data_IF_620455313833
#
_entry.id   IF_620455313833
#
_cell.length_a   1.000
_cell.length_b   1.000
_cell.length_c   1.000
_cell.angle_alpha   90.00
_cell.angle_beta   90.00
_cell.angle_gamma   90.00
#
_symmetry.space_group_name_H-M   'P 1'
#
loop_
_entity.id
_entity.type
_entity.pdbx_description
1 polymer ?
#
# COMPACT_ATOMS: atom_id res chain seq x y z
N UNK A 1 10.45 -18.66 2.30
CA UNK A 1 9.31 -17.92 2.59
C UNK A 1 10.29 -16.50 2.96
N UNK A 2 10.47 -15.79 2.25
CA UNK A 2 10.12 -14.27 2.08
C UNK A 2 10.04 -13.95 3.32
N UNK A 3 10.72 -12.38 3.82
CA UNK A 3 10.78 -11.71 4.50
C UNK A 3 9.32 -11.00 4.62
N UNK A 4 9.22 -10.61 3.50
CA UNK A 4 7.81 -9.36 3.17
C UNK A 4 6.68 -10.08 3.26
N UNK A 5 6.57 -11.77 2.47
CA UNK A 5 5.55 -12.42 2.89
C UNK A 5 5.03 -12.94 4.21
N UNK A 6 6.25 -13.11 5.18
CA UNK A 6 5.97 -13.51 6.88
C UNK A 6 5.39 -12.18 7.92
N UNK A 7 5.60 -10.85 7.19
CA UNK A 7 5.44 -9.68 7.41
C UNK A 7 4.22 -9.46 7.26
N UNK A 8 3.39 -9.34 6.08
CA UNK A 8 2.07 -9.48 5.58
C UNK A 8 1.52 -10.23 6.09
N UNK A 9 1.61 -11.67 5.70
CA UNK A 9 1.12 -12.67 7.08
C UNK A 9 0.30 -11.78 8.29
N UNK A 10 1.61 -11.79 9.11
CA UNK A 10 1.48 -11.35 10.14
C UNK A 10 0.45 -10.26 10.19
N UNK A 11 0.55 -9.01 10.07
CA UNK A 11 0.03 -7.95 9.94
C UNK A 11 -1.38 -8.15 9.23
N UNK A 12 -1.82 -8.86 8.05
CA UNK A 12 -2.66 -9.13 7.75
C UNK A 12 -3.40 -9.86 8.38
N UNK A 13 -3.03 -10.68 9.75
CA UNK A 13 -3.68 -11.38 10.92
C UNK A 13 -4.39 -10.46 11.50
N UNK A 14 -3.78 -9.27 11.92
CA UNK A 14 -3.93 -8.18 13.22
C UNK A 14 -5.84 -8.45 12.79
N UNK A 15 -6.17 -8.42 13.91
CA UNK A 15 -7.58 -7.59 14.15
C UNK A 15 -7.80 -6.46 13.41
N UNK A 16 -6.77 -5.71 14.04
CA UNK A 16 -6.90 -4.19 13.32
C UNK A 16 -7.05 -4.28 12.30
N UNK A 17 -6.24 -4.48 10.90
CA UNK A 17 -6.19 -4.42 9.90
C UNK A 17 -7.12 -5.28 8.90
N UNK A 18 -7.80 -6.48 9.69
CA UNK A 18 -9.04 -7.05 9.19
C UNK A 18 -10.18 -5.66 9.57
N UNK A 19 -10.47 -5.39 10.63
CA UNK A 19 -11.66 -4.89 11.00
C UNK A 19 -11.60 -3.24 10.12
N UNK A 20 -10.14 -2.47 10.02
CA UNK A 20 -9.63 -1.42 9.09
C UNK A 20 -10.50 -1.64 7.54
N UNK A 21 -9.99 -3.56 7.12
CA UNK A 21 -10.03 -3.14 5.83
C UNK A 21 -11.93 -3.81 5.28
N UNK A 22 -12.36 -3.96 6.21
CA UNK A 22 -14.05 -4.04 6.60
C UNK A 22 -14.75 -2.29 6.12
N UNK A 23 -14.18 -1.83 7.09
CA UNK A 23 -14.95 -0.02 7.14
C UNK A 23 -14.32 0.10 5.89
N UNK A 24 -13.28 0.41 5.15
CA UNK A 24 -12.70 0.71 4.37
C UNK A 24 -13.19 0.76 3.10
N UNK A 25 -13.60 -1.19 2.77
CA UNK A 25 -14.58 -1.90 1.87
C UNK A 25 -15.97 -1.04 1.58
N UNK A 26 -16.64 -0.91 2.88
CA UNK A 26 -18.00 0.26 3.22
C UNK A 26 -18.17 1.36 2.63
N UNK A 27 -16.88 1.82 2.58
CA UNK A 27 -16.79 3.58 2.27
C UNK A 27 -16.57 3.80 0.52
N UNK A 28 -16.12 2.54 -0.45
CA UNK A 28 -15.78 2.14 -1.72
C UNK A 28 -16.63 3.09 -2.51
N UNK A 29 -17.86 3.34 -2.04
CA UNK A 29 -19.10 4.01 -3.11
C UNK A 29 -19.15 5.65 -2.75
N UNK A 30 -18.18 6.13 -0.93
CA UNK A 30 -18.19 7.36 -1.33
C UNK A 30 -17.31 8.40 -2.29
N UNK A 31 -17.02 9.72 -1.77
CA UNK A 31 -16.17 10.39 -2.95
C UNK A 31 -14.67 11.04 -2.48
N UNK A 32 -14.40 10.35 -1.54
CA UNK A 32 -13.07 10.54 -0.63
C UNK A 32 -12.44 9.65 -0.53
N UNK A 33 -11.21 9.76 -0.11
CA UNK A 33 -10.21 8.94 0.46
C UNK A 33 -10.40 8.53 2.11
N UNK A 34 -10.58 7.59 2.64
CA UNK A 34 -10.40 7.58 4.27
C UNK A 34 -9.67 6.49 4.69
N UNK A 35 -9.21 6.15 5.42
CA UNK A 35 -7.55 5.25 5.59
C UNK A 35 -7.37 5.42 7.29
N UNK A 36 -6.35 4.86 7.51
CA UNK A 36 -5.76 4.26 9.17
C UNK A 36 -4.57 4.35 8.99
N UNK A 37 -3.88 4.72 10.09
CA UNK A 37 -2.25 4.56 10.37
C UNK A 37 -1.96 3.05 11.20
N UNK A 38 -1.56 2.70 10.80
CA UNK A 38 -0.68 1.08 12.06
C UNK A 38 0.20 1.61 12.74
N UNK A 39 0.50 1.56 13.56
CA UNK A 39 1.40 1.67 14.69
C UNK A 39 1.71 0.77 15.80
N UNK A 40 2.99 0.57 16.29
CA UNK A 40 3.55 -0.06 17.07
C UNK A 40 2.58 0.54 18.47
N UNK A 41 2.60 -0.41 19.31
CA UNK A 41 2.32 0.23 21.00
C UNK A 41 3.18 -0.25 22.26
N UNK A 42 3.04 -0.39 22.99
CA UNK A 42 3.54 -1.34 24.68
C UNK A 42 2.85 -2.28 25.16
N UNK A 43 1.22 -2.47 24.71
CA UNK A 43 0.30 -3.50 25.34
C UNK A 43 -0.37 -4.68 24.28
N UNK A 44 0.30 -5.77 24.42
CA UNK A 44 -0.18 -6.98 23.67
C UNK A 44 -1.61 -6.36 23.03
N UNK A 45 -2.29 -6.34 21.95
CA UNK A 45 -1.74 -7.19 20.81
C UNK A 45 -0.14 -6.26 19.97
N UNK A 46 0.43 -5.12 20.48
CA UNK A 46 1.70 -4.98 20.05
C UNK A 46 1.43 -3.60 18.76
N UNK A 47 0.25 -3.94 18.14
CA UNK A 47 -0.09 -3.20 17.05
C UNK A 47 -1.53 -2.50 17.87
N UNK A 48 -1.87 -0.75 17.03
CA UNK A 48 -2.95 0.00 17.44
C UNK A 48 -3.12 0.37 15.83
N UNK A 49 -4.63 1.24 15.66
CA UNK A 49 -4.71 1.91 14.24
C UNK A 49 -5.27 2.87 14.85
N UNK A 50 -5.09 3.91 14.23
CA UNK A 50 -5.88 5.27 14.25
C UNK A 50 -6.15 6.05 12.96
N UNK A 51 -7.61 6.43 12.58
CA UNK A 51 -8.16 7.05 11.81
C UNK A 51 -7.04 8.04 11.32
N UNK A 52 -6.99 8.59 10.01
CA UNK A 52 -6.21 9.28 9.27
C UNK A 52 -6.95 10.70 8.67
N UNK A 53 -6.72 11.66 8.97
CA UNK A 53 -7.17 13.08 8.28
C UNK A 53 -7.12 13.23 7.14
N UNK A 54 -7.93 13.62 6.71
CA UNK A 54 -8.29 13.19 4.72
C UNK A 54 -8.23 14.95 4.88
N UNK A 55 -6.85 15.35 4.31
CA UNK A 55 -6.37 16.46 4.01
C UNK A 55 -6.80 17.69 2.25
N UNK A 56 -7.47 16.60 2.06
CA UNK A 56 -7.72 17.04 -0.02
C UNK A 56 -8.76 15.57 -0.44
N UNK A 57 -9.53 16.22 -1.17
CA UNK A 57 -10.73 15.32 -2.15
C UNK A 57 -9.87 13.84 -2.52
N UNK A 58 -8.23 14.02 -3.07
CA UNK A 58 -7.51 13.24 -2.96
C UNK A 58 -6.09 12.55 -2.28
N UNK A 59 -6.41 12.96 -0.99
CA UNK A 59 -5.00 12.45 0.13
C UNK A 59 -5.58 12.49 1.38
N UNK A 60 -5.16 11.56 1.80
CA UNK A 60 -4.47 11.40 3.79
C UNK A 60 -3.39 11.66 3.64
N UNK A 61 -3.26 12.35 4.72
CA UNK A 61 -1.92 12.67 5.71
C UNK A 61 -1.58 11.78 6.04
N UNK A 62 -0.28 11.45 5.92
CA UNK A 62 0.88 10.69 6.43
C UNK A 62 0.72 10.94 7.98
N UNK A 63 0.68 10.00 8.86
CA UNK A 63 0.86 9.98 10.23
C UNK A 63 2.40 10.59 10.55
N UNK A 64 2.83 11.68 12.01
CA UNK A 64 3.79 12.06 11.76
C UNK A 64 4.43 11.76 13.18
N UNK A 65 3.68 10.49 13.70
CA UNK A 65 4.41 10.10 15.17
C UNK A 65 5.54 8.84 14.43
N UNK A 66 7.04 8.62 15.34
CA UNK A 66 7.71 7.86 14.45
C UNK A 66 7.41 6.42 14.53
N UNK A 67 6.39 5.93 15.05
CA UNK A 67 5.74 4.81 15.38
C UNK A 67 5.08 3.91 14.32
N UNK A 68 4.37 4.59 13.47
CA UNK A 68 3.67 4.17 12.43
C UNK A 68 4.29 3.87 11.57
N UNK A 69 4.27 2.48 10.91
CA UNK A 69 5.08 2.01 9.65
C UNK A 69 3.98 1.32 9.13
N UNK A 70 2.96 1.37 9.17
CA UNK A 70 1.87 1.16 7.87
C UNK A 70 0.65 2.27 7.85
N UNK A 71 -0.09 2.42 6.44
CA UNK A 71 -1.09 2.87 6.64
C UNK A 71 -2.02 2.54 5.58
N UNK A 72 -3.26 2.17 5.63
CA UNK A 72 -4.23 1.77 5.02
C UNK A 72 -5.52 2.15 4.52
N UNK A 73 -5.52 2.60 3.46
CA UNK A 73 -6.34 3.46 3.18
C UNK A 73 -7.22 2.78 1.54
N UNK A 74 -8.54 3.21 1.71
CA UNK A 74 -9.50 3.39 0.01
C UNK A 74 -9.08 3.99 -1.09
N UNK A 75 -8.88 3.60 -2.12
CA UNK A 75 -9.65 4.42 -3.56
C UNK A 75 -10.93 4.26 -3.60
N UNK A 76 -11.32 5.51 -3.85
CA UNK A 76 -13.29 5.25 -3.87
C UNK A 76 -13.48 4.71 -5.18
N UNK A 77 -14.96 4.39 -5.74
CA UNK A 77 -14.95 4.34 -6.86
C UNK A 77 -14.87 5.04 -8.11
N UNK A 78 -14.41 5.40 -8.54
CA UNK A 78 -14.32 6.93 -10.34
C UNK A 78 -13.32 7.79 -9.74
N UNK A 79 -11.91 7.05 -9.29
CA UNK A 79 -10.99 7.60 -9.35
C UNK A 79 -10.17 6.96 -9.82
N UNK A 80 -8.98 8.11 -10.77
CA UNK A 80 -8.24 7.42 -12.27
C UNK A 80 -7.57 6.22 -11.80
N UNK A 81 -6.82 6.43 -10.93
CA UNK A 81 -5.26 5.48 -10.07
C UNK A 81 -6.09 4.93 -9.09
N UNK A 82 -5.89 2.98 -9.39
CA UNK A 82 -5.64 2.37 -8.61
C UNK A 82 -4.72 2.22 -7.53
N UNK A 83 -3.30 2.95 -7.96
CA UNK A 83 -2.08 3.64 -7.01
C UNK A 83 -2.15 4.71 -7.47
N UNK A 84 -2.03 5.90 -6.54
CA UNK A 84 -1.41 7.36 -6.79
C UNK A 84 -0.26 7.37 -6.89
N UNK A 85 -0.13 8.36 -7.22
CA UNK A 85 1.43 9.14 -6.94
C UNK A 85 1.77 9.18 -5.23
N UNK A 86 0.86 9.36 -4.76
CA UNK A 86 0.55 9.78 -3.51
C UNK A 86 1.20 8.73 -2.14
N UNK A 87 0.63 7.30 -2.89
CA UNK A 87 0.91 6.11 -2.00
C UNK A 87 2.52 5.29 -2.32
N UNK A 88 3.25 5.70 -3.20
CA UNK A 88 4.52 5.68 -3.51
C UNK A 88 5.09 6.84 -2.54
N UNK A 89 4.82 7.79 -2.95
CA UNK A 89 5.49 9.13 -1.94
C UNK A 89 5.16 8.76 -0.29
N UNK A 90 3.78 8.25 0.04
CA UNK A 90 3.68 7.88 1.59
C UNK A 90 4.21 6.58 1.93
N UNK A 91 4.79 5.90 1.49
CA UNK A 91 5.76 4.76 1.24
C UNK A 91 6.95 5.42 1.67
N UNK A 92 7.72 6.37 1.04
CA UNK A 92 9.09 6.69 1.32
C UNK A 92 8.57 7.56 2.22
N UNK A 93 7.77 8.42 2.69
CA UNK A 93 7.99 9.40 3.97
C UNK A 93 7.82 8.80 5.43
N UNK A 94 6.90 7.76 5.62
CA UNK A 94 6.86 6.48 6.54
C UNK A 94 8.01 5.89 6.42
N UNK A 95 8.77 5.82 5.98
CA UNK A 95 10.12 5.22 5.66
C UNK A 95 10.99 6.02 6.78
N UNK A 96 10.80 7.22 6.69
CA UNK A 96 11.76 8.51 6.89
C UNK A 96 11.57 8.44 8.16
N UNK A 97 10.13 8.47 8.46
CA UNK A 97 9.68 8.90 9.94
C UNK A 97 9.51 8.10 10.98
N UNK A 98 9.44 6.48 10.61
CA UNK A 98 9.34 5.35 11.63
C UNK A 98 11.55 5.45 11.92
N UNK A 99 11.15 5.14 13.01
CA UNK A 99 11.86 4.98 14.17
C UNK A 99 12.13 3.90 14.31
N UNK A 100 13.33 2.72 13.95
CA UNK A 100 13.58 1.40 14.10
C UNK A 100 14.12 1.10 15.29
N UNK A 101 14.76 1.91 16.00
CA UNK A 101 15.73 1.72 17.51
C UNK A 101 14.00 2.20 18.59
N UNK A 102 13.30 2.85 18.19
CA UNK A 102 12.44 3.12 19.04
C UNK A 102 11.01 2.00 19.19
N UNK A 103 11.10 1.19 17.73
CA UNK A 103 10.24 0.13 17.26
C UNK A 103 10.63 -1.26 17.62
N UNK A 104 12.02 -1.44 18.32
CA UNK A 104 12.94 -2.59 18.95
C UNK A 104 12.83 -2.78 20.27
N UNK A 105 12.22 -2.14 21.19
CA UNK A 105 12.66 -2.15 23.03
C UNK A 105 12.24 -2.64 23.58
N UNK A 106 11.25 -3.50 22.87
CA UNK A 106 10.72 -5.09 23.77
C UNK A 106 12.11 -5.65 24.46
N UNK A 107 12.19 -5.70 25.47
CA UNK A 107 13.16 -6.74 26.24
C UNK A 107 12.49 -7.88 26.40
N UNK A 108 12.75 -9.10 26.93
CA UNK A 108 13.10 -10.34 27.09
C UNK A 108 10.99 -10.43 28.43
N UNK A 109 11.23 -9.31 29.24
CA UNK A 109 10.33 -9.17 29.90
C UNK A 109 8.61 -8.67 29.19
N UNK A 110 9.06 -8.48 28.32
CA UNK A 110 8.21 -7.66 28.01
C UNK A 110 7.59 -5.70 28.35
N UNK A 111 8.92 -5.64 28.53
CA UNK A 111 8.66 -3.91 28.94
C UNK A 111 9.24 -3.35 27.74
N UNK A 112 9.12 -2.26 27.50
CA UNK A 112 9.43 -1.28 26.05
C UNK A 112 8.37 -1.21 25.47
N UNK A 113 8.63 0.06 24.34
CA UNK A 113 7.24 0.01 23.09
C UNK A 113 8.02 -0.71 21.56
N UNK A 114 6.94 -1.54 21.15
CA UNK A 114 7.22 -1.94 20.02
C UNK A 114 6.23 -3.63 20.04
N UNK A 115 7.27 -4.89 19.24
CA UNK A 115 6.67 -6.22 18.81
C UNK A 115 7.60 -6.81 19.28
N UNK A 116 7.76 -7.81 19.65
CA UNK A 116 8.64 -8.76 19.86
C UNK A 116 9.61 -9.29 18.50
N UNK A 117 8.65 -8.64 17.79
CA UNK A 117 9.06 -9.14 15.95
C UNK A 117 10.22 -7.60 15.74
N UNK A 118 11.32 -7.99 15.07
CA UNK A 118 12.32 -7.11 14.87
C UNK A 118 11.86 -6.25 13.37
N UNK A 119 11.32 -4.81 13.91
CA UNK A 119 11.42 -4.22 12.53
C UNK A 119 12.47 -3.51 12.17
N UNK A 120 12.35 -3.40 10.45
CA UNK A 120 13.47 -3.16 9.17
C UNK A 120 12.37 -2.72 8.49
N UNK A 121 13.43 -1.80 7.54
CA UNK A 121 12.76 -1.39 6.59
C UNK A 121 11.92 -2.37 5.66
N UNK A 122 11.54 -3.30 5.25
CA UNK A 122 11.03 -4.56 4.93
C UNK A 122 9.80 -4.48 5.45
N UNK A 123 9.50 -3.91 7.03
CA UNK A 123 7.81 -3.50 7.27
C UNK A 123 6.85 -2.63 7.11
N UNK A 124 8.05 -1.70 6.46
CA UNK A 124 7.41 -0.41 5.63
C UNK A 124 6.23 -0.58 4.78
N UNK A 125 4.92 -0.40 5.04
CA UNK A 125 3.72 -1.13 3.89
C UNK A 125 2.59 0.31 3.89
N UNK A 126 2.43 0.57 2.29
CA UNK A 126 1.26 0.75 1.97
C UNK A 126 0.10 0.51 1.51
N UNK A 127 -1.34 -0.23 2.14
CA UNK A 127 -2.44 -1.29 1.95
C UNK A 127 -3.16 -0.21 1.35
N UNK A 128 -4.04 -1.07 0.05
CA UNK A 128 -4.76 0.05 -0.67
C UNK A 128 -6.16 -0.76 -0.80
N UNK A 129 -7.18 -0.87 0.00
CA UNK A 129 -8.39 -1.10 -0.45
C UNK A 129 -9.01 -0.81 -1.63
N UNK A 130 -9.59 -1.62 -2.81
CA UNK A 130 -10.30 -1.27 -3.56
C UNK A 130 -11.58 -2.57 -3.76
N UNK A 131 -12.34 -2.73 -5.11
CA UNK A 131 -13.28 -3.45 -4.88
C UNK A 131 -12.79 -5.06 -4.93
N UNK A 132 -13.46 -6.19 -3.99
CA UNK A 132 -12.71 -7.40 -3.81
C UNK A 132 -11.33 -7.40 -3.67
N UNK A 133 -11.04 -6.58 -3.39
CA UNK A 133 -8.79 -6.84 -3.11
C UNK A 133 -8.56 -5.94 -2.53
N UNK A 134 -7.67 -6.07 -1.60
CA UNK A 134 -6.24 -5.29 -0.94
C UNK A 134 -5.13 -5.56 -1.73
N UNK A 135 -4.06 -4.73 -1.98
CA UNK A 135 -3.07 -4.44 -2.20
C UNK A 135 -1.89 -4.04 -0.97
N UNK A 136 -0.34 -4.43 -1.26
CA UNK A 136 0.31 -3.91 -0.50
C UNK A 136 1.60 -3.48 -1.32
N UNK A 137 2.22 -2.30 -1.10
CA UNK A 137 2.88 -1.82 -1.50
C UNK A 137 3.89 -2.20 -0.40
N UNK A 138 5.47 -2.56 -1.36
CA UNK A 138 6.27 -2.53 -0.02
C UNK A 138 7.85 -2.44 -0.37
N UNK A 139 8.82 -1.90 0.61
CA UNK A 139 10.00 -1.25 0.35
C UNK A 139 10.58 -2.70 -0.14
N UNK A 140 11.33 -2.61 -1.32
CA UNK A 140 12.33 -4.01 -1.40
C UNK A 140 13.80 -3.42 -1.75
N UNK A 141 14.15 -2.01 -1.90
CA UNK A 141 15.37 -1.07 -2.20
C UNK A 141 15.07 0.27 -1.81
N UNK A 142 15.27 0.79 -0.64
CA UNK A 142 15.23 2.16 0.49
C UNK A 142 15.98 3.04 -1.02
N UNK A 143 17.35 3.02 -1.58
CA UNK A 143 18.13 3.69 -2.16
C UNK A 143 17.14 3.97 -3.45
N UNK A 144 16.98 2.72 -3.81
CA UNK A 144 16.16 3.35 -5.10
C UNK A 144 14.73 4.15 -4.89
N UNK A 145 14.08 3.40 -3.90
CA UNK A 145 12.78 4.53 -3.10
C UNK A 145 12.97 6.06 -3.23
N UNK A 146 14.57 6.53 -2.76
CA UNK A 146 14.51 7.67 -2.68
C UNK A 146 14.67 8.46 -3.07
N UNK A 147 14.96 7.86 -4.67
CA UNK A 147 14.77 8.56 -5.94
C UNK A 147 13.61 9.83 -6.42
N UNK A 148 12.52 9.04 -5.53
CA UNK A 148 11.27 9.61 -5.87
C UNK A 148 11.23 11.17 -4.91
N UNK A 149 11.84 11.37 -4.48
CA UNK A 149 12.26 12.54 -3.62
C UNK A 149 12.24 14.12 -4.96
N UNK A 150 12.69 13.51 -5.62
CA UNK A 150 12.86 14.13 -6.99
C UNK A 150 11.54 14.86 -7.10
N UNK A 151 10.71 13.98 -7.27
CA UNK A 151 9.40 14.54 -7.96
C UNK A 151 8.50 15.33 -6.69
N UNK A 152 8.84 15.21 -5.47
CA UNK A 152 8.05 16.22 -4.55
C UNK A 152 8.65 17.12 -4.20
N UNK A 153 9.69 17.44 -4.34
CA UNK A 153 10.49 18.72 -4.31
C UNK A 153 9.19 19.68 -4.37
N UNK A 154 8.60 20.25 -5.02
CA UNK A 154 7.28 21.15 -5.50
C UNK A 154 6.11 20.99 -5.98
N UNK A 155 4.92 21.68 -6.13
CA UNK A 155 3.72 20.98 -6.92
C UNK A 155 4.05 20.96 -8.22
N UNK A 156 5.15 21.90 -8.72
CA UNK A 156 4.80 21.41 -10.63
C UNK A 156 5.05 20.23 -10.61
N UNK A 157 6.80 19.81 -10.18
CA UNK A 157 7.61 18.49 -10.15
C UNK A 157 6.00 17.19 -9.83
N UNK A 158 5.51 17.17 -8.57
CA UNK A 158 4.21 16.49 -7.99
C UNK A 158 3.21 16.30 -9.41
N UNK A 159 3.01 17.17 -9.95
CA UNK A 159 1.97 16.99 -11.15
C UNK A 159 2.31 16.48 -11.95
N UNK A 160 3.74 16.86 -12.87
CA UNK A 160 4.20 16.22 -13.94
C UNK A 160 4.62 14.67 -13.24
N UNK A 161 4.57 14.71 -12.48
CA UNK A 161 4.71 12.77 -11.94
C UNK A 161 3.54 12.21 -11.77
N UNK A 162 2.19 12.74 -11.58
CA UNK A 162 1.52 12.35 -11.55
C UNK A 162 0.64 12.39 -12.99
N UNK A 163 1.26 13.19 -13.64
CA UNK A 163 0.52 12.75 -15.12
C UNK A 163 1.24 12.01 -15.86
N UNK A 164 2.56 11.56 -15.27
CA UNK A 164 3.17 10.02 -15.79
C UNK A 164 2.66 8.96 -15.26
N UNK A 165 2.07 8.72 -14.35
CA UNK A 165 1.27 7.71 -13.10
C UNK A 165 0.15 7.87 -14.45
N UNK A 166 -0.56 8.85 -14.52
CA UNK A 166 -1.69 8.73 -15.42
C UNK A 166 -1.93 8.45 -16.91
N UNK A 167 -0.84 9.02 -17.42
CA UNK A 167 -0.75 8.60 -18.43
C UNK A 167 -0.45 7.09 -18.38
N UNK A 168 0.15 6.47 -17.59
CA UNK A 168 0.71 4.38 -17.76
C UNK A 168 -0.65 3.87 -17.34
N UNK A 169 -1.72 4.65 -16.90
CA UNK A 169 -3.27 4.06 -16.67
C UNK A 169 -3.95 4.25 -17.80
N UNK A 170 -3.31 4.93 -18.73
CA UNK A 170 -4.44 5.42 -19.80
C UNK A 170 -4.95 4.60 -20.68
N UNK A 171 -4.02 3.90 -21.02
CA UNK A 171 -4.04 2.69 -22.10
C UNK A 171 -4.83 1.24 -21.44
N UNK A 172 -4.98 1.31 -20.05
CA UNK A 172 -5.56 0.22 -19.67
C UNK A 172 -6.82 0.49 -19.04
N UNK A 173 -7.34 1.22 -19.36
CA UNK A 173 -8.66 1.77 -18.90
C UNK A 173 -9.43 1.56 -20.23
N UNK A 174 -9.51 0.28 -20.61
CA UNK A 174 -10.53 0.16 -21.94
C UNK A 174 -11.28 -1.11 -21.59
N UNK A 175 -12.48 -1.32 -22.41
CA UNK A 175 -13.59 -2.47 -22.04
C UNK A 175 -12.92 -3.69 -23.50
N UNK A 176 -13.82 -4.40 -23.42
CA UNK A 176 -12.90 -5.81 -24.18
C UNK A 176 -13.51 -5.39 -25.97
N UNK A 177 -13.25 -4.47 -26.34
CA UNK A 177 -13.66 -3.52 -27.63
C UNK A 177 -12.30 -2.97 -27.50
N UNK A 178 -11.71 -2.49 -26.85
CA UNK A 178 -10.12 -1.38 -26.46
C UNK A 178 -11.23 -0.10 -26.62
N UNK A 179 -12.56 0.45 -26.32
CA UNK A 179 -12.88 1.56 -25.89
C UNK A 179 -12.76 1.85 -24.78
N UNK A 180 -12.74 3.67 -24.60
CA UNK A 180 -11.99 3.58 -22.95
C UNK A 180 -13.73 3.63 -22.29
N UNK A 181 -13.38 3.71 -21.03
CA UNK A 181 -14.57 3.27 -19.88
C UNK A 181 -14.60 4.48 -19.82
N UNK A 182 -15.60 5.12 -19.45
CA UNK A 182 -16.32 6.39 -18.67
C UNK A 182 -16.04 6.44 -17.63
N UNK A 183 -16.08 5.32 -16.54
CA UNK A 183 -15.69 5.28 -15.46
C UNK A 183 -14.64 4.65 -15.06
N UNK A 184 -13.20 4.79 -14.17
CA UNK A 184 -12.78 4.60 -13.89
C UNK A 184 -12.43 3.38 -13.20
N UNK A 185 -13.53 3.03 -12.27
CA UNK A 185 -13.41 2.23 -11.52
C UNK A 185 -14.20 1.17 -11.86
N UNK A 186 -14.53 1.09 -12.99
CA UNK A 186 -14.91 -0.15 -14.04
C UNK A 186 -13.45 -0.97 -15.02
N UNK A 187 -12.42 -0.43 -14.66
CA UNK A 187 -11.18 -0.92 -15.79
C UNK A 187 -10.90 -2.09 -14.34
N UNK A 188 -10.96 -2.96 -15.78
CA UNK A 188 -9.83 -4.20 -15.06
C UNK A 188 -8.40 -4.15 -13.92
N UNK A 189 -8.59 -4.56 -12.77
CA UNK A 189 -7.63 -4.39 -12.03
C UNK A 189 -6.28 -4.92 -11.88
N UNK A 190 -6.45 -6.23 -12.59
CA UNK A 190 -5.05 -6.94 -13.02
C UNK A 190 -4.32 -6.32 -14.28
N UNK A 191 -4.87 -5.29 -14.71
CA UNK A 191 -4.80 -4.44 -15.97
C UNK A 191 -4.23 -2.84 -15.34
N UNK A 192 -4.80 -2.42 -14.16
CA UNK A 192 -4.10 -1.72 -13.29
C UNK A 192 -2.81 -2.40 -12.72
N UNK A 193 -3.07 -3.47 -12.18
CA UNK A 193 -1.78 -3.77 -11.57
C UNK A 193 -0.45 -4.04 -12.71
N UNK A 194 -0.77 -4.38 -13.80
CA UNK A 194 0.41 -4.59 -14.97
C UNK A 194 0.78 -3.35 -15.21
N UNK A 195 -0.16 -2.32 -15.32
CA UNK A 195 0.86 -1.06 -15.51
C UNK A 195 1.27 0.07 -14.52
N UNK A 196 0.53 -0.62 -13.49
CA UNK A 196 2.00 0.19 -12.09
C UNK A 196 3.06 -0.73 -11.57
N UNK A 197 3.06 -1.94 -11.53
CA UNK A 197 4.29 -2.24 -11.93
C UNK A 197 4.94 -2.42 -12.62
N UNK A 198 4.65 -1.88 -13.83
CA UNK A 198 5.83 -1.93 -14.92
C UNK A 198 6.39 -0.54 -14.87
N UNK A 199 5.12 0.77 -14.57
CA UNK A 199 6.22 1.86 -14.11
C UNK A 199 6.91 1.92 -13.27
N UNK A 200 6.67 1.01 -11.81
CA UNK A 200 7.59 1.61 -10.86
C UNK A 200 8.42 0.47 -10.85
N UNK A 201 8.60 -0.90 -11.97
CA UNK A 201 9.86 -1.84 -11.59
C UNK A 201 10.59 -1.42 -13.20
N UNK A 202 10.21 -1.56 -14.06
CA UNK A 202 10.46 -0.90 -15.62
C UNK A 202 11.12 -0.03 -15.69
N UNK A 203 10.08 1.28 -15.71
CA UNK A 203 10.01 2.71 -16.31
C UNK A 203 10.82 3.53 -14.91
N UNK A 204 10.77 3.45 -13.84
CA UNK A 204 10.99 4.17 -12.90
C UNK A 204 12.07 3.46 -12.04
N UNK A 205 12.11 2.19 -11.91
CA UNK A 205 12.55 0.89 -10.73
C UNK A 205 12.63 1.49 -9.11
N UNK A 206 11.64 2.05 -8.92
CA UNK A 206 11.61 2.48 -7.31
C UNK A 206 11.86 1.61 -6.72
N UNK A 207 12.34 0.30 -6.63
CA UNK A 207 12.73 -0.78 -5.63
C UNK A 207 11.64 -1.35 -4.53
N UNK A 208 10.63 -1.39 -5.03
CA UNK A 208 9.10 -1.52 -4.50
C UNK A 208 8.13 -2.89 -5.54
N UNK A 209 7.82 -3.84 -4.20
CA UNK A 209 6.89 -4.73 -4.83
C UNK A 209 5.39 -4.81 -4.71
N UNK A 210 4.52 -5.15 -5.69
CA UNK A 210 3.07 -5.37 -4.98
C UNK A 210 2.84 -6.62 -4.67
N UNK A 211 1.84 -6.90 -3.86
CA UNK A 211 1.52 -7.97 -3.18
C UNK A 211 -0.46 -8.09 -3.19
N UNK A 212 -0.99 -8.52 -3.63
CA UNK A 212 -2.35 -8.67 -3.40
C UNK A 212 -3.01 -9.50 -2.57
N UNK A 213 -4.31 -9.31 -1.72
CA UNK A 213 -4.95 -10.33 -1.20
C UNK A 213 -6.71 -9.90 -1.48
N UNK A 214 -7.36 -11.47 -1.72
CA UNK A 214 -8.92 -10.77 -1.52
C UNK A 214 -9.28 -10.26 -0.30
N UNK A 215 -10.62 -9.09 -0.22
CA UNK A 215 -11.22 -8.46 0.52
C UNK A 215 -11.22 -9.66 2.09
N UNK A 216 -12.21 -10.50 1.59
CA UNK A 216 -12.24 -11.26 2.76
C UNK A 216 -11.36 -12.52 3.16
N UNK A 217 -10.37 -12.40 2.45
CA UNK A 217 -9.71 -12.77 2.98
C UNK A 217 -8.18 -12.02 4.15
N UNK A 218 -8.25 -10.86 3.86
CA UNK A 218 -7.59 -10.00 4.74
C UNK A 218 -8.58 -9.83 6.14
N UNK A 219 -9.68 -10.18 5.53
CA UNK A 219 -10.83 -9.75 6.93
C UNK A 219 -10.83 -11.16 7.60
N UNK A 220 -10.79 -12.59 7.11
CA UNK A 220 -10.57 -13.38 7.96
C UNK A 220 -9.52 -13.89 8.79
N UNK A 221 -9.67 -14.17 10.10
CA UNK A 221 -8.67 -14.13 11.16
C UNK A 221 -7.57 -15.08 10.63
N UNK A 222 -7.03 -15.47 10.24
CA UNK A 222 -5.94 -16.67 9.74
C UNK A 222 -5.12 -17.19 8.61
N UNK A 223 -5.96 -16.83 7.69
CA UNK A 223 -6.31 -17.54 6.24
C UNK A 223 -5.57 -16.39 5.51
N UNK A 224 -4.92 -15.30 5.35
CA UNK A 224 -4.45 -14.60 4.45
C UNK A 224 -3.59 -15.07 3.18
N UNK A 225 -4.12 -14.91 2.00
CA UNK A 225 -3.63 -15.62 0.81
C UNK A 225 -2.60 -14.64 0.14
N UNK A 226 -2.52 -13.48 0.74
CA UNK A 226 -1.43 -12.34 -0.16
C UNK A 226 -0.28 -13.13 -1.09
N UNK A 227 -0.46 -13.02 -2.21
CA UNK A 227 0.43 -13.00 -3.53
C UNK A 227 1.38 -11.94 -3.89
N UNK A 228 2.49 -12.52 -3.88
CA UNK A 228 3.42 -11.21 -4.90
C UNK A 228 3.41 -11.72 -6.35
N UNK A 229 2.93 -10.12 -6.74
CA UNK A 229 2.78 -9.66 -8.01
C UNK A 229 3.81 -9.19 -8.83
N UNK A 230 3.64 -9.91 -10.05
CA UNK A 230 5.31 -9.61 -10.70
C UNK A 230 4.64 -9.83 -12.55
N UNK A 231 5.02 -9.25 -13.07
CA UNK A 231 5.25 -9.77 -14.66
C UNK A 231 6.17 -10.88 -15.37
N UNK A 232 5.26 -11.17 -16.35
CA UNK A 232 6.07 -12.44 -17.04
C UNK A 232 6.74 -11.64 -17.96
N UNK A 233 7.44 -12.66 -19.59
CA UNK A 233 8.39 -12.01 -20.14
C UNK A 233 7.36 -11.42 -21.35
N UNK A 234 6.12 -11.48 -21.46
CA UNK A 234 4.93 -10.86 -22.32
C UNK A 234 4.55 -10.07 -21.40
N UNK A 235 4.72 -9.21 -20.17
CA UNK A 235 4.35 -8.46 -19.26
C UNK A 235 3.02 -8.78 -18.72
N UNK A 236 2.50 -9.75 -18.51
CA UNK A 236 1.34 -10.38 -17.73
C UNK A 236 1.67 -10.51 -16.51
N UNK A 237 0.33 -10.40 -15.81
CA UNK A 237 0.53 -10.47 -14.49
C UNK A 237 0.61 -11.88 -13.77
N UNK A 238 1.66 -12.09 -13.21
CA UNK A 238 1.65 -13.61 -12.44
C UNK A 238 1.63 -13.28 -11.12
N UNK A 239 1.31 -14.13 -10.60
CA UNK A 239 0.83 -14.37 -9.11
C UNK A 239 1.21 -15.44 -8.37
N UNK A 240 2.09 -15.31 -7.25
CA UNK A 240 2.92 -16.09 -6.41
C UNK A 240 2.99 -16.15 -5.29
N UNK A 241 2.01 -16.97 -4.45
CA UNK A 241 1.72 -17.28 -3.33
C UNK A 241 2.68 -16.86 -2.21
N UNK A 242 2.49 -16.26 -0.95
CA UNK A 242 3.79 -15.86 -0.08
C UNK A 242 3.83 -16.97 0.65
N UNK A 243 3.46 -18.23 0.36
CA UNK A 243 3.78 -19.79 0.91
C UNK A 243 4.99 -20.00 1.93
#
# INVERSE_FOLDING_TARGET
MDKKCKDLKRVGNSPYLASESIALENNLNDNAESGFGIKITNSFPFLDSNPLVNTSINGLSNPQAPVYFAITHNHYNGTFEMFGHGDIHALYSLSQTFNYNLANTIDENGTGIGDPVTFDISNITVFVVVTDNTYAIKIDDITKLATIQQHFINKTRMNEFAALLEDAYKDVNVDSNGVKRQNPGDADQNKLAEAFIKFVSETHDFGISLYTSTNDAAQSNGNNNWKKLTLDEDGKLLKQNCN
#
